data_IF_108686808424
#
_entry.id   IF_108686808424
#
_cell.length_a   1.000
_cell.length_b   1.000
_cell.length_c   1.000
_cell.angle_alpha   90.00
_cell.angle_beta   90.00
_cell.angle_gamma   90.00
#
_symmetry.space_group_name_H-M   'P 1'
#
loop_
_entity.id
_entity.type
_entity.pdbx_description
1 polymer ?
#
# COMPACT_ATOMS: atom_id res chain seq x y z
N UNK A 1 -50.41 24.66 40.07
CA UNK A 1 -50.56 25.66 38.71
C UNK A 1 -49.90 23.95 37.67
N UNK A 2 -50.20 23.89 36.86
CA UNK A 2 -50.01 23.01 35.42
C UNK A 2 -48.91 23.49 35.03
N UNK A 3 -47.34 23.18 34.97
CA UNK A 3 -46.60 23.65 33.78
C UNK A 3 -46.04 22.68 33.54
N UNK A 4 -46.56 22.39 32.03
CA UNK A 4 -45.86 20.97 31.22
C UNK A 4 -44.70 21.97 30.81
N UNK A 5 -43.85 20.86 30.76
CA UNK A 5 -42.69 20.64 30.15
C UNK A 5 -42.01 19.63 30.30
N UNK A 6 -41.95 18.27 29.36
CA UNK A 6 -41.89 18.60 27.75
C UNK A 6 -40.43 17.43 27.56
N UNK A 7 -40.83 16.43 27.61
CA UNK A 7 -40.62 14.91 26.80
C UNK A 7 -39.17 14.93 26.64
N UNK A 8 -38.24 15.77 26.94
CA UNK A 8 -36.84 16.09 25.57
C UNK A 8 -35.54 15.46 26.34
N UNK A 9 -35.62 14.31 26.92
CA UNK A 9 -34.57 13.36 27.44
C UNK A 9 -34.50 12.00 27.20
N UNK A 10 -35.09 11.63 25.91
CA UNK A 10 -34.82 10.09 25.21
C UNK A 10 -34.21 10.47 24.25
N UNK A 11 -32.68 10.79 23.88
CA UNK A 11 -31.88 10.40 22.66
C UNK A 11 -30.78 10.77 23.59
N UNK A 12 -29.78 10.09 23.97
CA UNK A 12 -28.36 9.83 24.18
C UNK A 12 -27.94 8.62 23.83
N UNK A 13 -28.55 8.01 22.59
CA UNK A 13 -27.50 6.99 21.86
C UNK A 13 -27.55 7.37 20.66
N UNK A 14 -26.41 6.65 20.42
CA UNK A 14 -25.86 7.44 18.57
C UNK A 14 -24.46 8.87 18.98
N UNK A 15 -23.69 8.71 18.64
CA UNK A 15 -22.75 8.14 17.64
C UNK A 15 -21.54 7.47 18.49
N UNK A 16 -21.10 6.05 18.33
CA UNK A 16 -19.81 5.58 18.30
C UNK A 16 -19.57 4.76 16.95
N UNK A 17 -19.98 5.07 16.20
CA UNK A 17 -20.00 4.33 14.67
C UNK A 17 -18.39 4.49 13.98
N UNK A 18 -17.77 3.51 14.46
CA UNK A 18 -16.34 3.45 13.48
C UNK A 18 -15.86 3.99 13.09
N UNK A 19 -14.87 4.98 13.78
CA UNK A 19 -13.26 4.77 13.56
C UNK A 19 -12.82 3.02 13.26
N UNK A 20 -13.02 2.35 12.33
CA UNK A 20 -12.59 1.16 12.31
C UNK A 20 -11.67 1.65 10.85
N UNK A 21 -11.10 2.76 11.07
CA UNK A 21 -9.69 3.28 10.24
C UNK A 21 -9.17 1.71 9.79
N UNK A 22 -9.71 1.45 8.32
CA UNK A 22 -8.67 0.35 7.27
C UNK A 22 -7.36 1.12 7.72
N UNK A 23 -6.76 1.00 8.60
CA UNK A 23 -5.12 1.00 8.36
C UNK A 23 -4.52 0.40 7.09
N UNK A 24 -4.32 0.67 5.89
CA UNK A 24 -3.21 -0.21 5.11
C UNK A 24 -2.17 -0.27 5.31
N UNK A 25 -1.88 -1.88 5.46
CA UNK A 25 -0.65 -2.18 6.02
C UNK A 25 0.32 -1.94 5.14
N UNK A 26 1.45 -1.26 5.36
CA UNK A 26 2.22 -0.57 4.81
C UNK A 26 3.76 -1.59 4.85
N UNK A 27 4.64 -1.97 4.16
CA UNK A 27 5.43 -2.48 3.67
C UNK A 27 6.64 -1.60 3.23
N UNK A 28 7.90 -1.35 3.82
CA UNK A 28 8.82 -0.66 2.97
C UNK A 28 9.94 -1.76 2.94
N UNK A 29 10.51 -1.55 1.47
CA UNK A 29 11.54 -2.44 1.04
C UNK A 29 12.81 -1.59 1.01
N UNK A 30 13.88 -1.88 1.09
CA UNK A 30 15.28 -1.34 0.37
C UNK A 30 15.55 -1.99 -0.65
N UNK A 31 15.92 -0.76 -1.89
CA UNK A 31 16.76 -1.89 -2.77
C UNK A 31 17.90 -1.63 -2.39
N UNK A 32 18.57 -1.81 -1.50
CA UNK A 32 20.03 -2.04 -1.53
C UNK A 32 20.35 -3.45 -0.31
N UNK A 33 18.95 -3.49 -0.25
CA UNK A 33 19.26 -5.11 1.05
C UNK A 33 17.83 -6.35 0.67
N UNK A 34 16.86 -5.66 0.20
CA UNK A 34 15.74 -6.19 0.24
C UNK A 34 15.27 -6.88 -1.53
N UNK A 35 16.03 -6.72 -2.79
CA UNK A 35 16.01 -6.78 -3.86
C UNK A 35 17.32 -7.69 -4.41
N UNK A 36 16.77 -9.08 -4.93
CA UNK A 36 18.06 -9.73 -5.41
C UNK A 36 17.84 -9.49 -7.28
N UNK A 37 16.95 -8.80 -7.90
CA UNK A 37 17.09 -8.24 -9.20
C UNK A 37 16.06 -7.21 -9.41
N UNK A 38 16.17 -6.17 -9.68
CA UNK A 38 14.99 -5.16 -10.13
C UNK A 38 15.02 -4.94 -11.95
N UNK A 39 14.15 -5.10 -13.10
CA UNK A 39 13.75 -5.08 -13.98
C UNK A 39 12.83 -3.41 -14.04
N UNK A 40 13.38 -2.22 -14.89
CA UNK A 40 12.45 -1.39 -14.81
C UNK A 40 11.89 -0.89 -16.62
N UNK A 41 11.16 -1.17 -16.74
CA UNK A 41 10.29 -0.63 -18.24
C UNK A 41 10.47 0.79 -18.29
N UNK A 42 11.15 1.47 -18.72
CA UNK A 42 11.08 3.04 -18.43
C UNK A 42 10.18 3.51 -20.04
N UNK A 43 9.46 3.43 -21.31
CA UNK A 43 9.50 3.42 -22.52
C UNK A 43 8.99 1.74 -23.21
N UNK A 44 7.94 1.84 -23.62
CA UNK A 44 7.16 0.83 -24.61
C UNK A 44 6.09 1.86 -25.11
N UNK A 45 6.59 1.82 -26.81
CA UNK A 45 6.14 2.18 -27.93
C UNK A 45 4.35 2.25 -27.90
N UNK A 46 4.04 1.08 -27.59
CA UNK A 46 2.50 0.22 -28.00
C UNK A 46 1.36 0.81 -26.72
N UNK A 47 1.75 1.18 -25.97
CA UNK A 47 0.99 1.33 -24.66
C UNK A 47 1.37 3.33 -24.21
N UNK A 48 0.21 4.08 -23.60
CA UNK A 48 0.05 4.48 -23.51
C UNK A 48 0.06 5.09 -21.72
N UNK A 49 1.09 4.87 -21.75
CA UNK A 49 1.57 4.61 -20.19
C UNK A 49 1.67 5.41 -19.17
N UNK A 50 0.51 6.05 -18.28
CA UNK A 50 1.05 7.38 -17.13
C UNK A 50 1.87 6.35 -16.38
N UNK A 51 2.37 5.34 -16.08
CA UNK A 51 3.28 5.10 -15.38
C UNK A 51 4.28 4.21 -15.84
N UNK A 52 5.28 4.14 -14.65
CA UNK A 52 6.24 2.83 -15.16
C UNK A 52 6.36 1.54 -14.51
N UNK A 53 6.53 0.38 -15.30
CA UNK A 53 6.48 -1.01 -14.61
C UNK A 53 7.74 -1.57 -14.36
N UNK A 54 8.03 -2.37 -12.65
CA UNK A 54 9.27 -2.71 -12.32
C UNK A 54 9.02 -3.95 -12.27
N UNK A 55 9.70 -4.66 -12.66
CA UNK A 55 9.53 -6.11 -11.96
C UNK A 55 10.58 -6.69 -10.62
N UNK A 56 10.01 -7.15 -10.00
CA UNK A 56 10.84 -6.96 -8.63
C UNK A 56 11.72 -8.58 -8.14
N UNK A 57 12.35 -9.02 -8.10
CA UNK A 57 12.54 -10.04 -7.31
C UNK A 57 13.54 -10.03 -5.71
N UNK A 58 12.65 -10.20 -4.38
CA UNK A 58 13.01 -10.40 -3.53
C UNK A 58 14.50 -11.28 -2.99
N UNK A 59 14.85 -10.88 -2.28
CA UNK A 59 15.79 -11.58 -1.45
C UNK A 59 14.79 -12.84 -0.48
N UNK A 60 15.75 -13.96 -0.37
CA UNK A 60 14.65 -14.92 0.74
C UNK A 60 13.81 -14.38 2.02
N UNK A 61 15.01 -13.68 2.58
CA UNK A 61 14.41 -12.67 3.72
C UNK A 61 13.14 -11.82 3.38
N UNK A 62 13.56 -10.58 2.66
CA UNK A 62 12.58 -10.32 1.93
C UNK A 62 10.91 -10.48 1.78
N UNK A 63 11.60 -11.80 1.01
CA UNK A 63 9.91 -12.69 0.71
C UNK A 63 9.77 -13.12 1.66
N UNK A 64 9.73 -13.55 2.86
CA UNK A 64 9.32 -13.60 4.38
C UNK A 64 8.67 -12.91 4.74
N UNK A 65 9.08 -11.54 5.17
CA UNK A 65 8.23 -10.71 5.19
C UNK A 65 7.39 -10.05 4.52
N UNK A 66 7.38 -9.95 3.21
CA UNK A 66 6.50 -9.81 2.59
C UNK A 66 5.31 -11.08 2.23
N UNK A 67 5.50 -12.09 2.26
CA UNK A 67 4.38 -13.60 2.48
C UNK A 67 4.02 -13.29 4.18
N UNK A 68 4.66 -13.08 5.27
CA UNK A 68 4.09 -12.54 6.41
C UNK A 68 2.68 -11.67 6.56
N UNK A 69 3.10 -10.55 6.02
CA UNK A 69 2.78 -9.23 5.89
C UNK A 69 1.26 -9.43 5.03
N UNK A 70 1.33 -10.03 3.62
CA UNK A 70 0.52 -10.35 2.64
C UNK A 70 -0.25 -10.80 3.48
N UNK A 71 -0.39 -12.04 3.57
CA UNK A 71 -0.80 -13.09 4.48
C UNK A 71 -1.92 -12.43 5.35
N UNK A 72 -1.15 -11.37 6.00
CA UNK A 72 -2.35 -10.77 7.06
C UNK A 72 -3.06 -9.68 6.78
N UNK A 73 -2.85 -9.22 6.06
CA UNK A 73 -3.68 -8.17 4.82
C UNK A 73 -3.98 -8.42 3.93
N UNK A 74 -4.89 -10.05 3.66
CA UNK A 74 -5.77 -10.56 2.50
C UNK A 74 -6.66 -9.72 3.18
N UNK A 75 -7.86 -9.11 1.82
CA UNK A 75 -8.89 -7.97 1.52
C UNK A 75 -8.74 -6.77 2.03
N UNK A 76 -7.35 -6.11 2.66
CA UNK A 76 -7.15 -4.94 2.91
C UNK A 76 -5.91 -4.25 1.97
N UNK A 77 -6.26 -3.00 1.70
CA UNK A 77 -5.19 -2.08 1.22
C UNK A 77 -3.76 -2.63 1.88
N UNK A 78 -2.59 -2.61 1.12
CA UNK A 78 -1.32 -2.78 1.24
C UNK A 78 -0.76 -1.86 0.16
N UNK A 79 -0.27 -0.39 1.55
CA UNK A 79 0.89 0.37 0.72
C UNK A 79 2.19 -0.23 0.34
N UNK A 80 2.81 -0.52 -0.65
CA UNK A 80 4.19 -0.26 -1.01
C UNK A 80 4.93 0.87 -0.45
N UNK A 81 5.91 1.12 0.32
CA UNK A 81 7.13 1.92 0.07
C UNK A 81 8.42 1.09 -0.70
N UNK A 82 9.33 2.04 -1.39
CA UNK A 82 10.58 1.66 -1.42
C UNK A 82 11.67 2.94 -1.37
N UNK A 83 12.78 2.02 -0.96
CA UNK A 83 13.68 3.54 0.12
C UNK A 83 12.86 4.81 0.85
N UNK A 84 11.59 4.25 1.48
CA UNK A 84 10.70 5.18 1.95
C UNK A 84 9.74 6.35 1.07
N UNK A 85 9.67 5.82 -0.06
CA UNK A 85 9.10 6.50 -1.56
C UNK A 85 7.83 5.28 -1.45
N UNK A 86 6.14 6.11 -1.34
CA UNK A 86 5.01 5.32 -1.76
C UNK A 86 4.92 4.85 -3.00
N UNK A 87 5.23 3.28 -3.79
CA UNK A 87 5.25 3.33 -4.92
C UNK A 87 3.30 2.79 -5.24
N UNK A 88 3.20 2.15 -5.02
CA UNK A 88 1.59 1.81 -4.82
C UNK A 88 1.00 1.64 -3.73
N UNK A 89 -0.79 1.50 -3.58
CA UNK A 89 -1.27 1.04 -2.60
C UNK A 89 -2.45 0.42 -3.28
N UNK A 90 -2.64 -1.15 -2.88
CA UNK A 90 -3.22 -2.12 -3.63
C UNK A 90 -4.19 -3.21 -2.73
N UNK A 91 -5.13 -3.63 -3.11
CA UNK A 91 -5.42 -4.18 -2.04
C UNK A 91 -4.80 -5.86 -2.13
N UNK A 92 -4.61 -6.44 -1.55
CA UNK A 92 -4.34 -7.74 -1.17
C UNK A 92 -5.17 -8.62 -1.35
N UNK A 93 -5.67 -9.47 -2.81
CA UNK A 93 -6.11 -10.39 -2.80
C UNK A 93 -5.58 -11.84 -2.40
N UNK A 94 -4.28 -11.71 -2.76
CA UNK A 94 -3.26 -13.05 -2.41
C UNK A 94 -1.87 -12.67 -1.62
N UNK A 95 -1.51 -13.72 -1.30
CA UNK A 95 -0.20 -13.66 -0.47
C UNK A 95 0.44 -13.21 -1.92
N UNK A 96 2.07 -12.58 -1.91
CA UNK A 96 2.89 -12.31 -2.93
C UNK A 96 3.90 -12.95 -2.85
N UNK A 97 4.54 -13.88 -3.83
CA UNK A 97 6.08 -14.56 -3.64
C UNK A 97 6.81 -13.76 -3.61
N UNK A 98 7.97 -14.11 -4.19
CA UNK A 98 9.44 -13.77 -4.08
C UNK A 98 9.51 -12.84 -5.60
N UNK A 99 8.61 -12.88 -6.36
CA UNK A 99 8.98 -11.66 -7.39
C UNK A 99 7.17 -11.14 -7.67
N UNK A 100 7.02 -10.09 -8.30
CA UNK A 100 6.12 -9.57 -8.47
C UNK A 100 6.42 -8.37 -9.32
N UNK A 101 5.13 -7.60 -10.08
CA UNK A 101 5.45 -6.19 -11.00
C UNK A 101 4.78 -5.37 -9.81
N UNK A 102 5.36 -3.76 -9.94
CA UNK A 102 4.60 -2.91 -9.12
C UNK A 102 4.47 -2.06 -10.48
N UNK A 103 3.72 -1.37 -10.42
CA UNK A 103 3.40 0.40 -11.40
C UNK A 103 3.95 1.28 -10.97
N UNK A 104 4.98 2.38 -10.97
CA UNK A 104 5.32 3.34 -10.44
C UNK A 104 4.61 4.39 -10.91
N UNK A 105 3.89 5.34 -10.45
CA UNK A 105 3.55 6.25 -10.91
C UNK A 105 4.81 7.53 -11.42
N UNK A 106 4.69 8.44 -12.75
CA UNK A 106 5.70 9.44 -13.19
C UNK A 106 6.07 10.12 -12.27
N UNK A 107 5.02 10.45 -11.51
CA UNK A 107 5.49 11.46 -10.13
C UNK A 107 6.31 11.32 -9.26
N UNK A 108 6.04 9.44 -8.71
CA UNK A 108 6.79 8.92 -7.73
C UNK A 108 8.41 8.95 -8.32
N UNK A 109 8.47 8.30 -9.73
CA UNK A 109 9.52 8.02 -10.46
C UNK A 109 10.64 8.59 -10.03
N UNK A 110 10.51 9.91 -10.61
CA UNK A 110 11.78 10.78 -10.80
C UNK A 110 12.89 11.11 -9.66
N UNK A 111 12.08 10.98 -8.28
CA UNK A 111 12.66 10.77 -6.94
C UNK A 111 12.79 9.68 -6.24
N UNK A 112 12.34 8.49 -6.77
CA UNK A 112 12.58 6.97 -6.64
C UNK A 112 13.80 6.61 -7.16
N UNK A 113 13.53 6.50 -8.66
CA UNK A 113 14.46 6.06 -9.71
C UNK A 113 16.11 6.21 -9.30
N UNK A 114 16.41 7.38 -8.98
CA UNK A 114 17.64 7.74 -8.74
C UNK A 114 18.45 6.76 -7.39
N UNK A 115 17.21 6.71 -6.53
CA UNK A 115 17.55 6.31 -5.39
C UNK A 115 18.20 4.65 -5.27
N UNK A 116 17.26 3.62 -6.64
CA UNK A 116 17.67 2.43 -6.44
C UNK A 116 19.06 2.13 -7.20
N UNK A 117 19.60 2.75 -7.66
CA UNK A 117 20.98 2.40 -8.30
C UNK A 117 22.22 2.73 -6.72
N UNK A 118 21.89 3.06 -5.88
CA UNK A 118 22.70 3.35 -4.67
C UNK A 118 23.50 1.67 -3.75
#
# INVERSE_FOLDING_TARGET
MKNAMGWKIWLFLIVMTGASGSQAAEINLSSATDFTRMELLLKDNDRLHSAFEMNVTLSPEATERMQRITRESIGHKLTLSINGWKVSTATVHSVLGSQFRVSIPKAVAKDLLPTLVD
#
